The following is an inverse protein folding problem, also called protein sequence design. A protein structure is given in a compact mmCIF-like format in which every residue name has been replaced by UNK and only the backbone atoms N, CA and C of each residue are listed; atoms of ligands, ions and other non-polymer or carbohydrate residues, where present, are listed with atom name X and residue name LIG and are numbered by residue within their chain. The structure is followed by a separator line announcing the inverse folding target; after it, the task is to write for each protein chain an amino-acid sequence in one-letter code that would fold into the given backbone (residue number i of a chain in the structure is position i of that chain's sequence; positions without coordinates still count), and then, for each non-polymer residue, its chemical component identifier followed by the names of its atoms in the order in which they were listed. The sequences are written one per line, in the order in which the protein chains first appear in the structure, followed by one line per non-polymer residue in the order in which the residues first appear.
data_IF_213534871535
#
_entry.id   IF_213534871535
#
_cell.length_a   1.000
_cell.length_b   1.000
_cell.length_c   1.000
_cell.angle_alpha   90.00
_cell.angle_beta   90.00
_cell.angle_gamma   90.00
#
_symmetry.space_group_name_H-M   'P 1'
#
loop_
_entity.id
_entity.type
_entity.pdbx_description
1 polymer ?
#
# COMPACT_ATOMS: atom_id res chain seq x y z
N UNK A 1 -6.48 -15.42 16.36
CA UNK A 1 -6.16 -16.45 15.04
C UNK A 1 -6.25 -15.77 13.70
N UNK A 2 -5.07 -15.98 12.69
CA UNK A 2 -4.84 -14.83 11.54
C UNK A 2 -5.22 -15.40 10.63
N UNK A 3 -6.15 -14.81 9.62
CA UNK A 3 -7.22 -15.41 8.44
C UNK A 3 -5.85 -14.77 7.29
N UNK A 4 -5.71 -15.93 6.41
CA UNK A 4 -4.80 -15.80 5.41
C UNK A 4 -5.57 -15.02 4.23
N UNK A 5 -4.68 -14.13 3.65
CA UNK A 5 -5.46 -13.13 2.26
C UNK A 5 -5.52 -14.35 0.81
N UNK A 6 -6.77 -13.94 0.55
CA UNK A 6 -7.08 -14.68 -1.12
C UNK A 6 -5.57 -14.30 -1.77
N UNK A 7 -5.55 -14.92 -3.28
CA UNK A 7 -4.77 -14.22 -4.31
C UNK A 7 -5.44 -13.21 -4.66
N UNK A 8 -6.59 -13.00 -5.15
CA UNK A 8 -7.48 -11.94 -5.68
C UNK A 8 -7.87 -10.79 -4.60
N UNK A 9 -7.78 -11.11 -2.83
CA UNK A 9 -7.58 -10.10 -1.50
C UNK A 9 -6.01 -9.26 -1.97
N UNK A 10 -5.14 -10.27 -1.97
CA UNK A 10 -3.74 -9.64 -1.56
C UNK A 10 -3.47 -8.85 -3.34
N UNK A 11 -3.90 -9.25 -4.46
CA UNK A 11 -3.83 -8.72 -5.72
C UNK A 11 -4.41 -7.22 -5.59
N UNK A 12 -5.24 -7.07 -4.99
CA UNK A 12 -6.84 -5.82 -4.72
C UNK A 12 -5.55 -4.46 -4.33
N UNK A 13 -5.25 -5.26 -2.34
CA UNK A 13 -4.18 -4.60 -1.82
C UNK A 13 -3.03 -3.93 -2.57
N UNK A 14 -2.43 -4.82 -3.39
CA UNK A 14 -1.20 -4.43 -4.43
C UNK A 14 -2.20 -2.86 -5.23
N UNK A 15 -3.12 -3.03 -5.94
CA UNK A 15 -3.53 -2.35 -6.41
C UNK A 15 -4.03 -0.89 -5.72
N UNK A 16 -4.12 -1.06 -4.95
CA UNK A 16 -4.32 0.14 -3.89
C UNK A 16 -3.40 0.70 -3.21
N UNK A 17 -2.11 0.15 -3.26
CA UNK A 17 -1.04 0.27 -2.78
C UNK A 17 -0.57 1.33 -3.87
N UNK A 18 -0.35 0.92 -4.71
CA UNK A 18 0.15 1.65 -6.42
C UNK A 18 -0.70 2.59 -6.92
N UNK A 19 -2.12 2.28 -6.68
CA UNK A 19 -2.50 4.05 -6.57
C UNK A 19 -2.26 4.88 -5.91
N UNK A 20 -2.23 4.96 -4.87
CA UNK A 20 -1.84 5.48 -3.45
C UNK A 20 -0.40 6.14 -4.00
N UNK A 21 0.71 5.16 -3.79
CA UNK A 21 2.13 6.04 -4.29
C UNK A 21 2.13 6.49 -5.59
N UNK A 22 1.27 6.15 -6.72
CA UNK A 22 1.57 6.91 -7.91
C UNK A 22 0.58 8.60 -7.60
N UNK A 23 -0.96 8.25 -7.27
CA UNK A 23 -1.36 9.53 -6.62
C UNK A 23 -0.06 10.90 -5.91
N UNK A 24 0.34 10.07 -4.76
CA UNK A 24 1.21 10.71 -3.84
C UNK A 24 2.59 11.41 -4.89
N UNK A 25 2.87 10.69 -5.51
CA UNK A 25 4.67 11.07 -6.24
C UNK A 25 3.84 12.06 -6.95
N UNK A 26 3.17 12.01 -8.22
CA UNK A 26 2.56 12.63 -9.38
C UNK A 26 1.91 13.97 -9.21
N UNK A 27 1.29 13.63 -8.08
CA UNK A 27 0.16 14.60 -7.53
C UNK A 27 0.25 15.59 -6.42
N UNK A 28 1.26 14.81 -5.55
CA UNK A 28 1.81 15.39 -4.13
C UNK A 28 -0.05 15.46 -2.79
N UNK A 29 -0.35 14.51 -3.14
CA UNK A 29 -1.68 14.33 -2.11
C UNK A 29 -1.96 12.91 -2.32
N UNK A 30 -2.78 12.22 -0.88
CA UNK A 30 -3.43 10.85 -0.80
C UNK A 30 -4.31 10.76 -1.91
N UNK A 31 -4.95 9.86 -2.45
CA UNK A 31 -5.72 9.44 -3.03
C UNK A 31 -6.79 9.92 -2.55
N UNK A 32 -8.14 10.25 -3.36
CA UNK A 32 -9.82 9.91 -2.50
C UNK A 32 -9.98 8.80 -2.19
N UNK A 33 -10.93 8.18 -1.09
CA UNK A 33 -11.46 6.84 -1.19
C UNK A 33 -12.21 6.36 -3.10
N UNK A 34 -12.88 7.34 -3.42
CA UNK A 34 -13.52 6.97 -4.83
C UNK A 34 -12.39 6.75 -5.46
N UNK A 35 -10.81 7.16 -5.99
CA UNK A 35 -10.26 7.13 -6.57
C UNK A 35 -9.01 5.74 -6.36
N UNK A 36 -9.53 5.04 -5.13
CA UNK A 36 -8.71 3.33 -4.76
C UNK A 36 -9.74 2.86 -5.70
N UNK A 37 -8.89 1.45 -6.25
CA UNK A 37 -9.58 0.32 -7.00
C UNK A 37 -11.03 -0.47 -5.75
N UNK A 38 -12.42 -0.23 -6.59
CA UNK A 38 -13.49 -1.20 -6.00
C UNK A 38 -12.94 -2.57 -5.58
N UNK A 39 -13.66 -2.66 -4.36
CA UNK A 39 -14.00 -4.46 -4.04
C UNK A 39 -15.64 -4.17 -4.09
N UNK A 40 -15.68 -5.52 -4.72
CA UNK A 40 -17.44 -5.70 -4.18
C UNK A 40 -17.89 -5.49 -2.85
N UNK A 41 -18.92 -4.52 -2.74
CA UNK A 41 -19.43 -4.51 -1.52
C UNK A 41 -20.28 -5.73 -0.93
N UNK A 42 -20.41 -6.31 0.23
CA UNK A 42 -20.93 -7.20 0.64
C UNK A 42 -20.31 -8.76 0.64
N UNK A 43 -18.57 -8.56 0.41
CA UNK A 43 -17.51 -9.41 -0.07
C UNK A 43 -17.28 -9.73 1.36
N UNK A 44 -16.96 -10.62 2.76
CA UNK A 44 -16.44 -10.70 3.46
C UNK A 44 -16.13 -9.50 4.75
N UNK A 45 -16.38 -8.13 4.23
CA UNK A 45 -15.87 -6.81 4.78
C UNK A 45 -14.58 -6.97 5.39
N UNK A 46 -13.40 -7.45 4.42
CA UNK A 46 -11.86 -7.61 4.53
C UNK A 46 -11.28 -6.26 4.79
N UNK A 47 -11.48 -5.25 3.75
CA UNK A 47 -10.88 -4.02 4.33
C UNK A 47 -11.43 -3.12 5.35
N UNK A 48 -12.79 -3.55 5.83
CA UNK A 48 -13.16 -2.72 7.18
C UNK A 48 -12.59 -3.47 8.34
N UNK A 49 -11.56 -4.69 8.10
CA UNK A 49 -11.09 -5.57 9.01
C UNK A 49 -10.06 -4.66 9.78
N UNK A 50 -9.87 -4.90 11.53
CA UNK A 50 -8.93 -3.86 11.89
C UNK A 50 -7.41 -4.91 11.56
N UNK A 51 -6.49 -4.46 11.00
CA UNK A 51 -4.95 -5.54 10.56
C UNK A 51 -4.14 -4.59 10.59
N UNK A 52 -2.80 -4.74 10.64
CA UNK A 52 -1.66 -4.42 10.42
C UNK A 52 -1.64 -4.66 9.21
N UNK A 53 -0.64 -3.60 8.36
CA UNK A 53 -0.03 -3.49 7.03
C UNK A 53 1.31 -3.65 6.89
N UNK A 54 1.76 -3.69 6.22
CA UNK A 54 3.50 -3.11 5.46
C UNK A 54 3.20 -3.33 4.22
N UNK A 55 3.81 -2.15 3.70
CA UNK A 55 4.04 -1.95 2.04
C UNK A 55 5.71 -1.79 1.93
N UNK A 56 6.08 -2.38 0.66
CA UNK A 56 7.61 -2.91 0.91
C UNK A 56 7.28 -2.34 -0.29
N UNK A 57 8.60 -1.45 -0.79
CA UNK A 57 8.91 -0.49 -2.41
C UNK A 57 10.46 -1.46 -2.97
N UNK A 58 10.70 -2.14 -3.77
CA UNK A 58 11.75 -2.79 -4.16
C UNK A 58 12.00 -1.81 -5.54
N UNK A 59 13.45 -2.03 -5.93
CA UNK A 59 14.25 -1.63 -7.43
C UNK A 59 13.82 -2.61 -7.94
N UNK A 60 14.38 -2.55 -9.34
CA UNK A 60 14.43 -3.45 -10.37
C UNK A 60 15.75 -4.59 -10.03
N UNK A 61 16.38 -3.94 -9.18
CA UNK A 61 18.02 -5.38 -8.78
C UNK A 61 17.27 -5.99 -7.93
N UNK A 62 16.35 -5.98 -7.07
CA UNK A 62 16.06 -6.52 -5.80
C UNK A 62 16.29 -5.61 -4.43
N UNK A 63 16.93 -4.34 -4.61
CA UNK A 63 17.12 -3.56 -3.51
C UNK A 63 16.21 -3.10 -2.70
N UNK A 64 16.32 -2.73 -1.72
CA UNK A 64 14.97 -2.35 -0.82
C UNK A 64 15.18 -0.89 -1.44
N UNK A 65 13.79 -0.16 -1.56
CA UNK A 65 13.43 1.23 -2.05
C UNK A 65 12.77 2.14 -1.06
N UNK A 66 11.79 1.16 -0.45
CA UNK A 66 10.99 1.70 0.67
C UNK A 66 10.40 1.02 1.47
N UNK A 67 10.10 0.71 2.79
CA UNK A 67 9.06 -0.10 3.53
C UNK A 67 8.46 0.66 4.68
N UNK A 68 7.29 0.83 4.90
CA UNK A 68 6.55 1.10 5.81
C UNK A 68 5.54 0.67 5.94
N UNK A 69 5.33 0.36 7.60
CA UNK A 69 3.85 -0.26 7.86
C UNK A 69 3.18 0.47 9.01
N UNK A 70 2.03 -0.25 9.36
CA UNK A 70 1.54 -0.20 10.76
C UNK A 70 1.40 -1.50 11.63
N UNK A 71 2.03 -2.15 12.66
CA UNK A 71 2.26 -3.19 12.97
C UNK A 71 0.86 -3.99 13.85
N UNK A 72 0.07 -2.66 13.95
CA UNK A 72 -0.87 -3.24 15.33
C UNK A 72 -2.12 -2.92 14.72
N UNK A 73 -3.17 -3.36 14.95
CA UNK A 73 -4.31 -3.65 14.09
C UNK A 73 -5.44 -2.47 14.96
N UNK A 74 -4.64 -0.86 14.26
CA UNK A 74 -5.57 0.27 15.19
C UNK A 74 -6.41 0.84 13.94
N UNK A 75 -6.09 0.38 12.84
CA UNK A 75 -7.01 0.90 11.49
C UNK A 75 -7.48 -0.21 10.81
N UNK A 76 -9.00 -0.24 9.72
CA UNK A 76 -9.27 -0.82 8.86
C UNK A 76 -7.91 -1.09 7.75
N UNK A 77 -8.16 -2.41 7.70
CA UNK A 77 -7.04 -2.83 6.32
C UNK A 77 -6.98 -1.85 5.26
N UNK A 78 -8.00 -1.50 4.71
CA UNK A 78 -8.05 -0.50 3.64
C UNK A 78 -7.34 0.86 3.75
N UNK A 79 -7.39 1.85 5.33
CA UNK A 79 -6.66 2.69 5.51
C UNK A 79 -5.21 2.29 5.84
N UNK A 80 -4.79 1.24 6.53
CA UNK A 80 -3.76 1.02 7.17
C UNK A 80 -2.59 0.35 5.30
N UNK A 81 -3.12 0.15 4.55
CA UNK A 81 -2.36 -0.24 3.18
C UNK A 81 -2.44 1.35 2.37
N UNK A 82 -3.33 2.31 2.64
CA UNK A 82 -3.02 3.60 1.68
C UNK A 82 -2.04 4.57 3.15
N UNK A 83 -2.28 4.43 4.30
CA UNK A 83 -1.50 4.97 5.15
C UNK A 83 0.40 4.31 4.98
N UNK A 84 0.65 3.52 4.79
CA UNK A 84 1.48 2.51 4.56
C UNK A 84 2.40 2.57 3.27
N UNK A 85 1.92 2.68 2.34
CA UNK A 85 1.90 2.89 1.18
C UNK A 85 2.44 4.41 0.79
N UNK A 86 1.92 5.21 1.62
CA UNK A 86 2.29 6.96 1.46
C UNK A 86 3.19 6.98 2.02
N UNK A 87 3.59 6.16 3.51
CA UNK A 87 5.27 5.81 3.80
C UNK A 87 5.97 5.89 3.37
N UNK A 88 6.13 4.16 2.72
CA UNK A 88 6.89 4.03 1.93
C UNK A 88 7.37 4.95 1.06
N UNK A 89 6.63 5.52 0.03
CA UNK A 89 7.05 6.59 -1.08
C UNK A 89 7.48 7.64 -0.65
N UNK A 90 6.73 8.04 0.76
CA UNK A 90 7.41 9.59 1.28
C UNK A 90 8.14 10.04 2.30
N UNK A 91 8.21 9.05 3.43
CA UNK A 91 8.32 9.09 4.66
C UNK A 91 8.91 8.56 4.88
N UNK A 92 9.61 7.82 4.54
CA UNK A 92 10.69 6.54 4.85
C UNK A 92 11.96 7.23 5.24
N UNK A 93 12.05 7.13 6.49
CA UNK A 93 13.76 8.19 6.49
C UNK A 93 14.84 7.69 5.82
N UNK A 94 14.84 6.40 5.51
CA UNK A 94 16.20 5.86 5.20
C UNK A 94 16.32 6.33 3.90
N UNK A 95 15.40 6.93 3.60
CA UNK A 95 15.28 7.21 1.75
C UNK A 95 14.91 8.32 1.23
N UNK A 96 15.16 8.72 0.27
CA UNK A 96 14.33 10.11 -0.10
C UNK A 96 13.39 9.31 -1.07
N UNK A 97 12.18 10.66 -1.02
CA UNK A 97 10.98 10.81 -1.83
C UNK A 97 11.11 9.96 -3.14
N UNK A 98 9.99 9.16 -3.29
CA UNK A 98 10.15 8.14 -4.67
C UNK A 98 9.81 9.77 -5.82
N UNK A 99 10.43 9.42 -7.05
CA UNK A 99 9.94 10.54 -8.03
C UNK A 99 9.53 9.30 -9.00
N UNK A 100 8.77 10.53 -9.92
CA UNK A 100 7.82 9.90 -10.46
C UNK A 100 8.91 9.09 -11.89
N UNK A 101 9.65 9.37 -12.42
CA UNK A 101 10.66 8.45 -13.02
C UNK A 101 11.07 6.58 -12.59
N UNK A 102 11.03 6.89 -11.13
CA UNK A 102 11.01 5.34 -10.81
C UNK A 102 9.88 4.73 -10.60
N UNK A 103 9.01 5.01 -10.81
CA UNK A 103 7.75 4.41 -10.80
C UNK A 103 7.66 3.12 -11.83
N UNK A 104 7.88 3.22 -12.96
CA UNK A 104 7.66 2.08 -13.66
C UNK A 104 8.75 0.93 -13.03
N UNK A 105 9.94 1.34 -12.62
CA UNK A 105 10.26 0.35 -12.57
C UNK A 105 10.48 -0.42 -10.71
N UNK A 106 9.54 0.06 -10.20
CA UNK A 106 9.33 0.08 -8.84
C UNK A 106 8.49 -1.38 -8.69
N UNK A 107 8.65 -2.80 -7.59
CA UNK A 107 7.89 -3.71 -7.52
C UNK A 107 7.28 -3.32 -6.21
N UNK A 108 6.52 -2.91 -5.88
CA UNK A 108 5.16 -3.16 -4.89
C UNK A 108 4.80 -4.78 -4.22
N UNK A 109 4.90 -4.71 -2.38
CA UNK A 109 4.67 -5.72 -1.63
C UNK A 109 3.87 -5.25 -1.15
N UNK A 110 2.76 -6.21 -0.36
CA UNK A 110 2.21 -5.64 0.72
C UNK A 110 1.77 -6.81 1.57
N UNK A 111 1.95 -6.88 2.95
CA UNK A 111 1.83 -7.71 3.74
C UNK A 111 0.73 -7.50 4.99
N UNK A 112 -0.11 -8.19 5.15
CA UNK A 112 -1.12 -7.81 5.92
C UNK A 112 -1.27 -8.88 6.73
#
# INVERSE_FOLDING_TARGET
MTVALSLEQGAHLVSMARKTIETAVLERRAPNRDELPAWPEGEDGFLQSHRGAFVTLTNSDGSLRGCIGLPYPVKPLGEAVVHAALGAATRDPRFPRVRSDELRALTVEVSA
#
